data_IF_755628524671
#
_entry.id   IF_755628524671
#
_cell.length_a   1.000
_cell.length_b   1.000
_cell.length_c   1.000
_cell.angle_alpha   90.00
_cell.angle_beta   90.00
_cell.angle_gamma   90.00
#
_symmetry.space_group_name_H-M   'P 1'
#
loop_
_entity.id
_entity.type
_entity.pdbx_description
1 polymer ?
#
# COMPACT_ATOMS: atom_id res chain seq x y z
N UNK A 1 39.64 -1.47 -108.91
CA UNK A 1 38.98 -1.96 -107.24
C UNK A 1 38.83 -1.54 -106.69
N UNK A 2 37.54 -2.18 -105.67
CA UNK A 2 36.71 -1.79 -104.91
C UNK A 2 36.18 -0.82 -104.42
N UNK A 3 34.68 -0.77 -104.23
CA UNK A 3 33.58 -0.16 -103.45
C UNK A 3 33.74 -0.64 -102.18
N UNK A 4 33.25 0.26 -101.31
CA UNK A 4 32.39 0.32 -100.03
C UNK A 4 32.22 1.97 -99.02
N UNK A 5 30.68 2.13 -99.27
CA UNK A 5 29.47 1.90 -98.39
C UNK A 5 30.02 2.40 -96.94
N UNK A 6 29.68 3.39 -96.89
CA UNK A 6 29.13 4.05 -95.12
C UNK A 6 27.67 3.74 -95.10
N UNK A 7 27.72 2.68 -94.54
CA UNK A 7 25.61 2.65 -94.17
C UNK A 7 25.02 3.49 -92.77
N UNK A 8 23.81 3.85 -92.97
CA UNK A 8 23.35 4.24 -92.10
C UNK A 8 23.01 4.08 -90.78
N UNK A 9 23.47 4.73 -89.66
CA UNK A 9 23.09 4.21 -88.23
C UNK A 9 22.09 4.64 -87.51
N UNK A 10 21.00 3.36 -87.10
CA UNK A 10 19.50 3.43 -86.83
C UNK A 10 19.62 3.81 -85.59
N UNK A 11 18.57 5.16 -85.43
CA UNK A 11 18.22 5.58 -84.61
C UNK A 11 16.88 5.27 -84.05
N UNK A 12 16.97 4.14 -83.99
CA UNK A 12 16.17 3.28 -83.19
C UNK A 12 16.64 3.01 -81.14
N UNK A 13 18.04 2.88 -81.08
CA UNK A 13 18.71 2.45 -79.68
C UNK A 13 17.83 3.25 -78.66
N UNK A 14 18.17 4.74 -79.28
CA UNK A 14 17.83 6.31 -78.20
C UNK A 14 16.91 5.97 -77.53
N UNK A 15 16.22 5.47 -78.40
CA UNK A 15 14.67 6.16 -78.25
C UNK A 15 14.73 5.14 -76.89
N UNK A 16 14.38 3.12 -76.85
CA UNK A 16 14.36 2.76 -76.13
C UNK A 16 15.50 3.22 -74.56
N UNK A 17 16.24 3.52 -75.00
CA UNK A 17 17.38 3.60 -73.33
C UNK A 17 16.28 5.31 -72.76
N UNK A 18 15.80 5.99 -73.31
CA UNK A 18 14.93 7.25 -72.89
C UNK A 18 13.74 6.38 -72.48
N UNK A 19 13.48 5.48 -73.00
CA UNK A 19 12.03 4.85 -72.12
C UNK A 19 12.21 4.04 -70.99
N UNK A 20 13.08 3.46 -71.39
CA UNK A 20 13.80 2.36 -69.97
C UNK A 20 14.22 3.74 -68.73
N UNK A 21 14.97 4.78 -69.18
CA UNK A 21 15.20 5.84 -68.15
C UNK A 21 13.93 6.47 -67.73
N UNK A 22 12.89 6.38 -68.28
CA UNK A 22 11.63 7.18 -68.23
C UNK A 22 11.01 6.32 -67.35
N UNK A 23 10.85 4.45 -67.73
CA UNK A 23 10.32 4.00 -66.82
C UNK A 23 10.85 3.71 -65.05
N UNK A 24 12.26 3.98 -65.82
CA UNK A 24 12.98 3.47 -64.05
C UNK A 24 12.70 4.83 -62.99
N UNK A 25 12.98 5.97 -63.67
CA UNK A 25 12.44 7.04 -62.74
C UNK A 25 11.03 7.43 -62.46
N UNK A 26 9.84 6.84 -62.71
CA UNK A 26 8.77 6.44 -63.00
C UNK A 26 8.91 4.97 -61.69
N UNK A 27 9.88 4.14 -61.44
CA UNK A 27 9.52 3.27 -60.09
C UNK A 27 10.32 3.97 -59.07
N UNK A 28 9.91 5.29 -58.86
CA UNK A 28 10.54 5.59 -57.53
C UNK A 28 9.40 4.94 -56.78
N UNK A 29 9.63 3.96 -55.87
CA UNK A 29 9.10 3.22 -54.60
C UNK A 29 7.47 3.82 -54.00
N UNK A 30 7.05 4.21 -54.54
CA UNK A 30 5.71 4.57 -54.11
C UNK A 30 5.48 3.55 -52.95
N UNK A 31 6.38 3.36 -51.83
CA UNK A 31 6.09 2.60 -50.53
C UNK A 31 5.02 3.35 -50.19
N UNK A 32 3.63 2.64 -50.20
CA UNK A 32 2.81 3.00 -49.62
C UNK A 32 2.84 2.90 -47.89
N UNK A 33 3.22 3.04 -46.90
CA UNK A 33 3.51 2.72 -45.86
C UNK A 33 2.02 2.51 -45.19
N UNK A 34 1.42 1.52 -44.99
CA UNK A 34 0.04 0.92 -44.91
C UNK A 34 0.21 0.75 -43.01
N UNK A 35 -1.01 1.24 -42.40
CA UNK A 35 -0.86 1.32 -40.67
C UNK A 35 -2.06 0.17 -40.20
N UNK A 36 -2.39 -0.69 -41.28
CA UNK A 36 -2.96 -1.57 -40.65
C UNK A 36 -2.95 -2.76 -40.05
N UNK A 37 -1.62 -2.95 -40.22
CA UNK A 37 -1.05 -4.08 -38.84
C UNK A 37 -1.14 -3.33 -37.45
N UNK A 38 -0.87 -2.04 -37.32
CA UNK A 38 -1.11 -1.38 -36.28
C UNK A 38 -2.06 -0.90 -36.05
N UNK A 39 -3.65 -0.64 -36.86
CA UNK A 39 -4.74 -1.03 -35.98
C UNK A 39 -5.09 -2.23 -35.43
N UNK A 40 -5.02 -3.73 -36.68
CA UNK A 40 -5.42 -4.65 -35.93
C UNK A 40 -4.86 -5.29 -34.71
N UNK A 41 -3.09 -4.42 -34.56
CA UNK A 41 -2.80 -4.62 -32.98
C UNK A 41 -3.76 -3.80 -31.58
N UNK A 42 -4.36 -2.49 -32.17
CA UNK A 42 -5.14 -2.12 -31.31
C UNK A 42 -6.10 -2.51 -30.99
N UNK A 43 -7.10 -2.98 -31.71
CA UNK A 43 -8.42 -3.55 -31.91
C UNK A 43 -8.12 -5.00 -30.85
N UNK A 44 -7.10 -5.69 -31.40
CA UNK A 44 -7.29 -6.88 -30.70
C UNK A 44 -6.99 -6.86 -29.19
N UNK A 45 -6.31 -6.09 -29.34
CA UNK A 45 -5.42 -5.70 -27.45
C UNK A 45 -7.36 -4.47 -26.74
N UNK A 46 -7.56 -4.38 -27.48
CA UNK A 46 -9.26 -3.57 -27.22
C UNK A 46 -9.03 -2.32 -26.29
N UNK A 47 -7.48 -1.80 -26.91
CA UNK A 47 -7.39 -0.07 -26.57
C UNK A 47 -8.16 0.62 -27.08
N UNK A 48 -8.92 0.46 -27.94
CA UNK A 48 -9.90 1.15 -28.19
C UNK A 48 -10.77 1.05 -29.99
N UNK A 49 -11.50 2.11 -30.26
CA UNK A 49 -12.07 1.62 -31.71
C UNK A 49 -11.20 2.36 -32.28
N UNK A 50 -11.15 0.92 -33.51
CA UNK A 50 -9.78 1.55 -34.49
C UNK A 50 -10.18 2.28 -35.75
N UNK A 51 -11.01 3.29 -35.45
CA UNK A 51 -11.13 4.33 -36.40
C UNK A 51 -9.77 5.52 -35.63
N UNK A 52 -9.80 5.07 -34.56
CA UNK A 52 -8.31 6.27 -34.23
C UNK A 52 -6.93 5.79 -34.04
N UNK A 53 -7.14 4.82 -35.52
CA UNK A 53 -5.69 4.56 -35.93
C UNK A 53 -6.05 5.08 -37.45
N UNK A 54 -4.76 5.95 -38.19
CA UNK A 54 -4.85 6.57 -39.42
C UNK A 54 -5.06 5.21 -40.37
N UNK A 55 -5.29 5.17 -41.79
CA UNK A 55 -4.77 4.31 -42.89
C UNK A 55 -3.44 4.30 -43.17
N UNK A 56 -3.00 5.42 -43.20
CA UNK A 56 -1.71 5.55 -43.91
C UNK A 56 -0.91 6.49 -42.42
N UNK A 57 0.87 6.31 -42.54
CA UNK A 57 1.71 7.26 -41.56
C UNK A 57 1.37 8.69 -41.40
N UNK A 58 1.40 9.83 -40.42
CA UNK A 58 1.37 11.07 -40.17
C UNK A 58 2.71 11.61 -40.06
N UNK A 59 3.71 12.32 -40.63
CA UNK A 59 4.82 12.86 -40.29
C UNK A 59 4.88 14.37 -39.26
N UNK A 60 3.48 14.59 -38.72
CA UNK A 60 3.49 15.60 -37.69
C UNK A 60 2.49 15.47 -37.32
N UNK A 61 3.00 14.28 -35.89
CA UNK A 61 1.84 14.22 -35.06
C UNK A 61 2.81 14.48 -33.55
N UNK A 62 1.83 15.99 -33.25
CA UNK A 62 2.43 16.14 -31.63
C UNK A 62 1.66 14.90 -30.71
N UNK A 63 2.47 14.09 -30.44
CA UNK A 63 2.44 12.85 -29.74
C UNK A 63 3.61 13.52 -27.72
N UNK A 64 3.16 12.86 -26.83
CA UNK A 64 3.65 13.72 -25.95
C UNK A 64 4.46 12.34 -24.97
N UNK A 65 4.06 11.54 -25.17
CA UNK A 65 5.08 9.92 -24.84
C UNK A 65 5.45 9.76 -25.72
N UNK A 66 5.27 9.01 -26.88
CA UNK A 66 5.96 8.52 -27.86
C UNK A 66 6.34 9.02 -29.03
N UNK A 67 7.85 10.03 -28.77
CA UNK A 67 8.81 10.38 -29.45
C UNK A 67 10.15 10.07 -30.67
N UNK A 68 9.07 9.82 -31.81
CA UNK A 68 9.61 9.57 -32.90
C UNK A 68 10.27 10.69 -34.06
N UNK A 69 10.87 9.89 -34.63
CA UNK A 69 11.86 11.11 -35.56
C UNK A 69 11.20 10.02 -37.03
N UNK A 70 10.16 10.93 -37.71
CA UNK A 70 10.08 10.68 -39.24
C UNK A 70 7.97 10.05 -38.70
N UNK A 71 7.51 9.73 -40.12
CA UNK A 71 6.23 9.21 -39.85
C UNK A 71 5.71 8.13 -38.60
N UNK A 72 4.47 8.40 -38.50
CA UNK A 72 3.67 7.69 -37.46
C UNK A 72 2.88 7.25 -37.82
N UNK A 73 2.00 5.63 -37.38
CA UNK A 73 0.55 5.24 -37.29
C UNK A 73 0.07 6.00 -36.10
N UNK A 74 0.99 6.17 -35.13
CA UNK A 74 -0.19 6.47 -34.06
C UNK A 74 -0.79 8.21 -33.70
N UNK A 75 -1.55 8.74 -33.67
CA UNK A 75 -2.11 9.63 -33.57
C UNK A 75 -2.26 10.09 -32.24
N UNK A 76 -2.47 11.32 -31.59
CA UNK A 76 -3.12 11.78 -30.38
C UNK A 76 -3.64 11.16 -29.16
N UNK A 77 -5.12 10.83 -30.21
CA UNK A 77 -6.09 10.00 -29.45
C UNK A 77 -5.78 8.84 -29.29
N UNK A 78 -5.05 7.85 -30.58
CA UNK A 78 -4.54 6.78 -29.91
C UNK A 78 -3.56 6.24 -28.83
N UNK A 79 -2.48 7.58 -28.98
CA UNK A 79 -1.73 7.45 -27.63
C UNK A 79 -2.94 7.66 -26.13
N UNK A 80 -3.63 8.74 -26.13
CA UNK A 80 -4.30 8.51 -24.96
C UNK A 80 -5.14 7.71 -24.72
N UNK A 81 -5.61 6.65 -25.32
CA UNK A 81 -6.22 5.96 -25.32
C UNK A 81 -4.82 4.54 -24.99
N UNK A 82 -4.25 4.35 -25.40
CA UNK A 82 -2.70 3.65 -24.92
C UNK A 82 -2.70 3.90 -23.38
N UNK A 83 -2.43 5.09 -23.08
CA UNK A 83 -2.37 5.60 -21.70
C UNK A 83 -3.28 5.05 -20.55
N UNK A 84 -4.53 5.55 -21.16
CA UNK A 84 -5.73 4.77 -20.48
C UNK A 84 -5.67 3.16 -20.15
N UNK A 85 -5.45 2.39 -20.94
CA UNK A 85 -5.38 1.29 -21.43
C UNK A 85 -3.95 0.45 -20.29
N UNK A 86 -3.20 0.88 -20.68
CA UNK A 86 -2.38 0.73 -19.38
C UNK A 86 -2.08 0.99 -18.24
N UNK A 87 -2.56 2.10 -17.79
CA UNK A 87 -2.78 2.83 -16.26
C UNK A 87 -3.70 1.80 -16.19
N UNK A 88 -5.10 1.56 -16.96
CA UNK A 88 -6.39 0.39 -16.00
C UNK A 88 -5.28 -0.84 -16.07
N UNK A 89 -4.51 -1.33 -16.91
CA UNK A 89 -4.23 -3.05 -16.51
C UNK A 89 -3.21 -2.68 -15.65
N UNK A 90 -1.79 -1.76 -15.47
CA UNK A 90 -1.29 -1.81 -14.15
C UNK A 90 -1.69 -1.86 -13.04
N UNK A 91 -3.18 -0.81 -12.35
CA UNK A 91 -3.59 -0.80 -11.64
C UNK A 91 -4.32 -2.62 -11.06
N UNK A 92 -5.12 -2.65 -12.43
CA UNK A 92 -5.56 -4.30 -11.96
C UNK A 92 -4.98 -4.84 -11.46
N UNK A 93 -3.23 -5.48 -12.30
CA UNK A 93 -1.83 -6.30 -11.93
C UNK A 93 -1.46 -6.06 -11.07
N UNK A 94 -1.38 -4.25 -10.17
CA UNK A 94 -1.18 -3.96 -8.53
C UNK A 94 -2.23 -5.01 -7.95
N UNK A 95 -3.00 -4.99 -7.92
CA UNK A 95 -4.15 -5.09 -7.07
C UNK A 95 -4.13 -6.94 -7.06
N UNK A 96 -3.79 -7.25 -8.27
CA UNK A 96 -4.55 -8.81 -8.40
C UNK A 96 -3.37 -9.30 -7.65
N UNK A 97 -1.95 -8.67 -7.81
CA UNK A 97 -0.75 -9.17 -6.88
C UNK A 97 -0.66 -9.10 -5.83
N UNK A 98 -1.46 -7.96 -5.22
CA UNK A 98 -1.38 -7.23 -3.69
C UNK A 98 -1.99 -8.40 -2.94
N UNK A 99 -3.52 -8.59 -3.48
CA UNK A 99 -4.72 -9.30 -2.92
C UNK A 99 -4.27 -9.86 -2.23
N UNK A 100 -3.83 -11.28 -2.46
CA UNK A 100 -3.14 -12.73 -1.50
C UNK A 100 -2.48 -11.76 -0.40
N UNK A 101 -1.27 -10.84 -0.58
CA UNK A 101 -0.54 -10.73 0.32
C UNK A 101 -1.58 -9.34 1.37
N UNK A 102 -2.80 -8.50 1.14
CA UNK A 102 -3.11 -8.04 1.78
C UNK A 102 -3.98 -8.76 2.63
N UNK A 103 -5.01 -9.40 1.85
CA UNK A 103 -5.19 -10.75 2.93
C UNK A 103 -4.72 -11.66 3.74
N UNK A 104 -3.36 -11.97 3.73
CA UNK A 104 -2.53 -12.66 4.54
C UNK A 104 -2.16 -11.50 5.62
N UNK A 105 -1.66 -10.68 5.31
CA UNK A 105 -1.12 -9.51 6.38
C UNK A 105 -2.62 -8.87 7.56
N UNK A 106 -3.82 -8.75 6.63
CA UNK A 106 -4.75 -8.36 7.18
C UNK A 106 -5.36 -9.39 8.49
N UNK A 107 -5.75 -10.79 7.72
CA UNK A 107 -5.48 -11.95 7.97
C UNK A 107 -4.97 -12.26 9.67
N UNK A 108 -3.63 -11.96 9.69
CA UNK A 108 -2.62 -11.62 11.08
C UNK A 108 -2.78 -10.99 11.66
N UNK A 109 -2.91 -9.96 11.51
CA UNK A 109 -3.35 -8.56 12.18
C UNK A 109 -4.55 -8.87 13.07
N UNK A 110 -5.64 -9.27 12.53
CA UNK A 110 -6.72 -9.78 12.96
C UNK A 110 -6.54 -10.76 13.77
N UNK A 111 -6.34 -12.06 13.94
CA UNK A 111 -5.90 -13.15 14.40
C UNK A 111 -5.16 -12.52 15.81
N UNK A 112 -4.04 -11.59 15.95
CA UNK A 112 -3.72 -10.98 16.46
C UNK A 112 -4.52 -10.17 17.79
N UNK A 113 -4.96 -9.28 17.37
CA UNK A 113 -6.10 -8.21 18.07
C UNK A 113 -6.59 -9.01 18.85
N UNK A 114 -7.40 -10.52 18.42
CA UNK A 114 -8.20 -11.32 18.84
C UNK A 114 -7.88 -11.86 20.07
N UNK A 115 -6.43 -12.30 19.73
CA UNK A 115 -5.78 -13.37 20.68
C UNK A 115 -5.20 -12.24 22.16
N UNK A 116 -5.03 -11.42 22.00
CA UNK A 116 -4.39 -10.24 22.62
C UNK A 116 -5.49 -9.81 23.72
N UNK A 117 -6.80 -9.52 22.88
CA UNK A 117 -8.27 -9.09 23.26
C UNK A 117 -8.94 -10.23 24.42
N UNK A 118 -8.66 -11.28 24.08
CA UNK A 118 -8.77 -12.70 24.42
C UNK A 118 -8.01 -12.89 26.47
N UNK A 119 -6.61 -12.75 25.64
CA UNK A 119 -5.58 -12.55 26.63
C UNK A 119 -6.02 -11.61 27.89
N UNK A 120 -5.82 -10.56 27.30
CA UNK A 120 -6.28 -9.49 28.35
C UNK A 120 -7.60 -9.88 28.98
N UNK A 121 -8.73 -9.63 28.11
CA UNK A 121 -9.73 -10.50 29.15
C UNK A 121 -10.09 -11.50 30.18
N UNK A 122 -9.13 -12.72 29.68
CA UNK A 122 -8.72 -13.73 30.53
C UNK A 122 -8.05 -13.61 31.80
N UNK A 123 -7.16 -12.61 31.49
CA UNK A 123 -6.23 -12.28 32.88
C UNK A 123 -6.56 -11.33 33.73
N UNK A 124 -7.46 -10.22 33.45
CA UNK A 124 -8.47 -9.46 33.87
C UNK A 124 -9.31 -10.45 34.71
N UNK A 125 -9.91 -11.17 34.20
CA UNK A 125 -11.22 -12.29 34.81
C UNK A 125 -10.61 -13.34 36.07
N UNK A 126 -9.22 -13.84 35.75
CA UNK A 126 -8.32 -14.38 36.53
C UNK A 126 -8.15 -13.83 38.10
N UNK A 127 -7.14 -12.27 37.53
CA UNK A 127 -6.86 -11.78 38.65
C UNK A 127 -8.22 -11.15 39.62
N UNK A 128 -9.52 -10.92 38.88
CA UNK A 128 -10.48 -10.38 39.92
C UNK A 128 -10.87 -11.59 40.58
N UNK A 129 -10.80 -12.78 39.67
CA UNK A 129 -11.21 -13.89 40.72
C UNK A 129 -10.16 -14.23 41.99
N UNK A 130 -9.42 -14.06 41.76
CA UNK A 130 -7.93 -13.68 42.88
C UNK A 130 -8.25 -13.45 43.99
N UNK A 131 -8.42 -12.13 43.75
CA UNK A 131 -8.88 -10.75 44.83
C UNK A 131 -9.58 -11.39 45.82
N UNK A 132 -11.06 -11.89 45.16
CA UNK A 132 -12.26 -12.51 45.19
C UNK A 132 -12.41 -13.85 46.07
N UNK A 133 -11.83 -14.47 45.71
CA UNK A 133 -11.44 -15.26 46.94
C UNK A 133 -10.39 -15.83 47.49
N UNK A 134 -8.56 -14.86 47.28
CA UNK A 134 -7.77 -14.70 48.14
C UNK A 134 -7.99 -13.46 49.25
N UNK A 135 -8.56 -12.23 48.32
CA UNK A 135 -8.01 -10.99 49.23
C UNK A 135 -9.30 -10.57 49.49
N UNK A 136 -10.68 -10.79 49.90
CA UNK A 136 -12.17 -10.66 49.78
C UNK A 136 -12.10 -9.40 50.83
N UNK A 137 -11.29 -9.27 51.79
CA UNK A 137 -11.22 -7.63 52.54
C UNK A 137 -11.10 -6.48 51.71
N UNK A 138 -10.52 -6.86 50.60
CA UNK A 138 -9.92 -5.80 49.31
C UNK A 138 -10.53 -5.53 48.36
N UNK A 139 -11.06 -6.75 48.06
CA UNK A 139 -11.23 -7.09 46.28
C UNK A 139 -12.38 -6.10 46.01
N UNK A 140 -13.55 -5.66 46.69
CA UNK A 140 -13.92 -4.46 46.68
C UNK A 140 -13.79 -2.96 46.08
N UNK A 141 -12.21 -2.99 46.61
CA UNK A 141 -11.96 -1.67 46.68
C UNK A 141 -10.91 -1.63 45.38
N UNK A 142 -9.96 -2.76 45.46
CA UNK A 142 -8.94 -3.08 44.18
C UNK A 142 -9.58 -3.26 42.99
N UNK A 143 -10.75 -4.15 42.74
CA UNK A 143 -11.13 -4.73 41.48
C UNK A 143 -11.41 -2.90 40.25
N UNK A 144 -11.82 -1.93 40.78
CA UNK A 144 -12.07 -0.61 40.06
C UNK A 144 -10.23 -0.75 39.57
N UNK A 145 -9.37 -0.57 39.94
CA UNK A 145 -8.02 -0.62 39.90
C UNK A 145 -7.76 -1.46 38.72
N UNK A 146 -8.32 -2.57 38.86
CA UNK A 146 -7.59 -3.83 37.69
C UNK A 146 -8.31 -3.32 36.79
N UNK A 147 -9.76 -3.17 36.82
CA UNK A 147 -10.59 -2.38 35.71
C UNK A 147 -9.64 -1.83 34.61
N UNK A 148 -9.40 -0.42 35.51
CA UNK A 148 -8.35 0.21 34.62
C UNK A 148 -7.19 0.02 34.20
N UNK A 149 -7.18 -0.75 35.10
CA UNK A 149 -5.08 -1.09 34.40
C UNK A 149 -5.38 -1.57 33.21
N UNK A 150 -6.40 -2.47 32.68
CA UNK A 150 -7.20 -3.77 31.57
C UNK A 150 -6.96 -2.88 30.22
N UNK A 151 -8.10 -1.85 30.79
CA UNK A 151 -8.77 -1.06 29.72
C UNK A 151 -7.22 0.01 29.64
N UNK A 152 -6.09 0.46 30.19
CA UNK A 152 -5.45 1.26 29.47
C UNK A 152 -4.40 0.21 28.77
N UNK A 153 -4.00 -0.92 29.12
CA UNK A 153 -3.39 -1.76 28.58
C UNK A 153 -3.84 -2.47 27.04
N UNK A 154 -5.77 -2.37 26.93
CA UNK A 154 -5.93 -2.62 25.78
C UNK A 154 -6.05 -1.77 24.92
N UNK A 155 -6.12 -0.22 24.98
CA UNK A 155 -5.63 1.07 24.75
C UNK A 155 -4.25 0.61 24.21
N UNK A 156 -3.75 0.41 24.74
CA UNK A 156 -2.11 0.39 24.28
C UNK A 156 -1.70 -0.72 23.29
N UNK A 157 -2.24 -1.50 23.24
CA UNK A 157 -2.31 -2.73 22.28
C UNK A 157 -2.88 -2.05 21.31
N UNK A 158 -3.89 -1.17 21.18
CA UNK A 158 -4.33 -0.75 19.90
C UNK A 158 -3.79 0.46 19.21
N UNK A 159 -2.66 0.52 20.11
CA UNK A 159 -2.25 2.32 19.81
C UNK A 159 -2.21 2.91 19.90
N UNK A 160 -3.03 3.51 21.32
CA UNK A 160 -3.27 4.58 21.68
C UNK A 160 -2.08 5.10 22.05
N UNK A 161 -2.48 6.70 22.24
CA UNK A 161 -1.40 7.39 23.09
C UNK A 161 -0.80 7.30 24.76
N UNK A 162 -0.79 5.83 25.28
CA UNK A 162 -0.73 5.58 26.58
C UNK A 162 0.55 4.80 27.27
N UNK A 163 1.18 4.90 28.00
CA UNK A 163 2.21 3.86 28.64
C UNK A 163 1.56 3.59 29.10
N UNK A 164 2.23 1.84 28.84
CA UNK A 164 1.60 0.46 29.46
C UNK A 164 2.74 0.84 30.71
N UNK A 165 3.96 1.46 30.86
CA UNK A 165 5.01 1.20 32.20
C UNK A 165 4.61 2.15 32.59
N UNK A 166 3.40 3.52 32.74
CA UNK A 166 2.97 4.60 33.77
C UNK A 166 1.65 3.56 34.13
N UNK A 167 0.89 2.98 33.54
CA UNK A 167 -0.46 2.09 33.61
C UNK A 167 0.11 1.41 34.59
N UNK A 168 0.81 0.59 34.99
CA UNK A 168 1.05 -0.35 35.66
C UNK A 168 1.65 -0.03 36.79
N UNK A 169 2.86 1.23 37.07
CA UNK A 169 2.88 2.45 37.79
C UNK A 169 1.88 2.42 38.51
N UNK A 170 0.66 3.04 38.29
CA UNK A 170 -0.47 4.02 38.54
C UNK A 170 -0.63 2.62 39.35
N UNK A 171 -1.43 1.30 38.73
CA UNK A 171 -2.30 0.46 39.10
C UNK A 171 -1.59 -0.13 40.89
N UNK A 172 0.12 -0.13 40.88
CA UNK A 172 0.85 -0.70 42.07
C UNK A 172 0.54 0.67 42.85
N UNK A 173 0.90 2.08 42.44
CA UNK A 173 0.61 2.66 43.87
C UNK A 173 -1.14 2.69 44.19
N UNK A 174 -2.28 2.38 43.10
CA UNK A 174 -3.50 2.76 43.31
C UNK A 174 -3.56 1.53 44.54
N UNK A 175 -2.93 0.42 44.49
CA UNK A 175 -2.60 -0.87 45.30
C UNK A 175 -2.44 -0.49 46.49
N UNK A 176 -1.33 0.25 46.93
CA UNK A 176 -0.82 -0.01 47.80
C UNK A 176 -1.04 0.23 48.92
N UNK A 177 -1.79 1.49 49.14
CA UNK A 177 -2.39 2.22 50.58
C UNK A 177 -3.38 1.02 50.88
N UNK A 178 -4.30 0.88 50.00
CA UNK A 178 -4.92 -0.25 50.23
C UNK A 178 -4.90 -1.78 51.01
N UNK A 179 -3.34 -1.96 50.86
CA UNK A 179 -2.80 -3.26 50.87
C UNK A 179 -2.31 -2.98 52.22
N UNK A 180 -1.35 -2.09 52.03
CA UNK A 180 -0.83 -1.53 53.67
C UNK A 180 -1.76 -1.21 54.70
N UNK A 181 -3.05 -0.30 54.35
CA UNK A 181 -4.48 -0.40 55.83
C UNK A 181 -5.18 -1.71 56.19
N UNK A 182 -5.17 -2.45 54.56
CA UNK A 182 -6.27 -3.87 54.95
C UNK A 182 -5.38 -5.12 55.91
N UNK A 183 -4.11 -5.35 55.44
CA UNK A 183 -3.30 -6.31 55.32
C UNK A 183 -2.45 -6.07 56.37
N UNK A 184 -1.70 -4.61 55.99
CA UNK A 184 -0.06 -4.74 57.04
C UNK A 184 -0.90 -3.67 58.34
N UNK A 185 -1.49 -2.96 58.69
CA UNK A 185 -2.10 -2.08 59.43
C UNK A 185 -3.20 -1.90 59.58
N UNK A 186 -4.02 -2.80 59.65
CA UNK A 186 -5.79 -2.76 60.00
C UNK A 186 -6.44 -1.46 61.07
N UNK A 187 -5.29 -1.28 62.24
CA UNK A 187 -5.43 -0.63 62.87
C UNK A 187 -6.28 1.18 62.56
N UNK A 188 -5.08 1.69 61.40
CA UNK A 188 -5.73 2.40 60.85
C UNK A 188 -6.84 3.23 59.91
N UNK A 189 -7.98 2.43 59.99
CA UNK A 189 -9.00 2.14 58.80
C UNK A 189 -10.12 3.46 59.36
N UNK A 190 -9.83 3.67 60.65
CA UNK A 190 -11.02 4.84 61.41
C UNK A 190 -10.57 6.31 61.27
N UNK A 191 -9.50 6.46 60.82
CA UNK A 191 -8.83 8.32 60.75
C UNK A 191 -9.27 8.88 59.95
N UNK A 192 -10.62 9.34 59.58
CA UNK A 192 -10.57 9.46 58.00
C UNK A 192 -10.29 11.14 57.35
N UNK A 193 -9.55 11.82 57.71
CA UNK A 193 -8.66 13.03 57.96
C UNK A 193 -7.17 12.70 57.89
N UNK A 194 -6.77 11.82 58.58
CA UNK A 194 -5.52 11.41 58.29
C UNK A 194 -5.31 10.21 56.96
N UNK A 195 -6.09 9.98 56.66
CA UNK A 195 -5.99 8.90 55.90
C UNK A 195 -5.83 8.81 53.96
N UNK A 196 -6.31 10.40 53.63
CA UNK A 196 -5.70 10.94 52.45
C UNK A 196 -4.50 11.58 52.24
N UNK A 197 -3.80 12.38 53.26
CA UNK A 197 -2.60 12.31 53.59
C UNK A 197 -1.03 11.20 53.38
N UNK A 198 -1.89 10.14 54.14
CA UNK A 198 -1.65 9.15 54.54
C UNK A 198 -1.06 7.88 53.41
N UNK A 199 -2.12 8.10 52.52
CA UNK A 199 -2.46 7.64 50.89
C UNK A 199 -1.37 8.33 50.22
N UNK A 200 -1.43 9.30 49.89
CA UNK A 200 -0.28 10.26 49.04
C UNK A 200 1.40 10.24 49.98
N UNK A 201 1.24 9.65 50.80
CA UNK A 201 2.78 9.46 51.52
C UNK A 201 3.61 7.60 51.22
N UNK A 202 2.24 7.21 51.27
CA UNK A 202 2.26 6.03 51.09
C UNK A 202 2.44 5.78 49.39
N UNK A 203 2.25 6.25 48.48
CA UNK A 203 2.29 6.42 47.06
C UNK A 203 3.58 6.84 46.46
N UNK A 204 3.98 8.05 47.34
CA UNK A 204 5.31 8.45 47.22
C UNK A 204 6.49 7.55 47.51
N UNK A 205 6.64 7.03 48.88
CA UNK A 205 7.64 6.00 49.27
C UNK A 205 7.43 4.25 48.47
N UNK A 206 6.35 4.12 47.78
CA UNK A 206 6.10 2.77 47.03
C UNK A 206 7.11 2.40 46.64
N UNK A 207 7.78 3.31 45.75
CA UNK A 207 8.88 2.95 44.75
C UNK A 207 10.30 2.27 45.48
N UNK A 208 10.34 3.13 46.77
CA UNK A 208 11.45 3.30 47.27
C UNK A 208 11.50 1.83 48.27
N UNK A 209 10.00 1.45 48.99
CA UNK A 209 10.24 0.79 49.85
C UNK A 209 9.80 -0.89 49.30
N UNK A 210 9.41 -0.69 48.06
CA UNK A 210 9.36 -1.76 46.84
C UNK A 210 8.50 -3.07 47.52
N UNK A 211 7.21 -2.67 47.54
CA UNK A 211 6.55 -3.39 48.63
C UNK A 211 6.09 -5.02 48.12
N UNK A 212 5.85 -4.83 46.56
CA UNK A 212 5.45 -5.94 45.92
C UNK A 212 6.67 -6.09 45.20
N UNK A 213 8.13 -6.16 45.83
CA UNK A 213 8.97 -6.88 45.02
C UNK A 213 9.88 -6.45 43.55
N UNK A 214 10.74 -6.87 43.27
CA UNK A 214 11.27 -6.07 41.84
C UNK A 214 10.65 -7.21 40.91
N UNK A 215 9.84 -5.65 40.24
CA UNK A 215 9.04 -5.81 38.86
C UNK A 215 9.98 -4.90 37.83
#
# INVERSE_FOLDING_TARGET
>A
MSRGLCQRVNSCGSAWILSALVFAVNVIDVDAYSCHEVRTAFQLRQVGPPQRVPETPGRDVDLMVCKHQGPSCCTRKMEESYQLAVKRETLHNIQSYSYELEHLISGHSDAFQDMFQYLLSFSQGHLSSLLEGTYSSLSRQALPYVNQLFSSLSLYIRGANVSAEASIHQFYNSLFPLVYTRLINPGLEGGMTMGREMDDCLRMIRQDVNPFGPH
#
